data_IF_322958122933
#
_entry.id   IF_322958122933
#
_cell.length_a   1.000
_cell.length_b   1.000
_cell.length_c   1.000
_cell.angle_alpha   90.00
_cell.angle_beta   90.00
_cell.angle_gamma   90.00
#
_symmetry.space_group_name_H-M   'P 1'
#
loop_
_entity.id
_entity.type
_entity.pdbx_description
1 polymer ?
#
# COMPACT_ATOMS: atom_id res chain seq x y z
N UNK A 1 -4.80 6.08 35.03
CA UNK A 1 -4.43 7.17 34.03
C UNK A 1 -5.77 8.34 34.28
N UNK A 2 -4.95 9.58 34.39
CA UNK A 2 -5.94 10.90 34.60
C UNK A 2 -7.41 10.67 33.49
N UNK A 3 -8.39 10.66 34.50
CA UNK A 3 -9.42 10.77 33.30
C UNK A 3 -9.55 11.72 32.37
N UNK A 4 -9.19 11.61 30.82
CA UNK A 4 -8.98 12.47 29.83
C UNK A 4 -10.12 13.23 29.59
N UNK A 5 -11.37 13.16 30.33
CA UNK A 5 -13.15 13.54 30.40
C UNK A 5 -12.89 14.23 28.59
N UNK A 6 -12.76 12.86 27.96
CA UNK A 6 -13.08 12.41 26.50
C UNK A 6 -14.27 12.02 26.17
N UNK A 7 -15.06 11.65 25.25
CA UNK A 7 -15.98 11.30 24.60
C UNK A 7 -15.61 10.59 23.47
N UNK A 8 -15.54 9.38 23.35
CA UNK A 8 -15.16 8.75 22.29
C UNK A 8 -15.92 7.88 21.65
N UNK A 9 -16.51 8.28 20.23
CA UNK A 9 -17.51 7.53 19.33
C UNK A 9 -17.03 6.61 18.53
N UNK A 10 -17.75 5.32 18.27
CA UNK A 10 -16.97 3.98 17.70
C UNK A 10 -17.96 3.98 16.83
N UNK A 11 -17.80 3.03 15.57
CA UNK A 11 -18.62 2.67 14.40
C UNK A 11 -18.72 1.34 15.55
N UNK A 12 -19.32 0.12 14.60
CA UNK A 12 -19.60 -1.32 15.33
C UNK A 12 -18.51 -2.04 14.86
N UNK A 13 -17.70 -1.52 13.76
CA UNK A 13 -16.67 -2.38 13.72
C UNK A 13 -15.09 -2.19 14.41
N UNK A 14 -15.67 -1.09 15.05
CA UNK A 14 -14.66 -0.98 15.95
C UNK A 14 -13.37 0.47 15.82
N UNK A 15 -14.07 0.99 14.55
CA UNK A 15 -13.32 2.32 13.58
C UNK A 15 -14.02 3.53 14.78
N UNK A 16 -12.73 4.53 15.46
CA UNK A 16 -13.22 5.73 16.51
C UNK A 16 -13.66 6.71 14.87
N UNK A 17 -14.83 7.14 15.30
CA UNK A 17 -15.24 8.06 13.98
C UNK A 17 -15.17 9.49 14.69
N UNK A 18 -15.15 9.93 16.08
CA UNK A 18 -15.30 11.04 16.71
C UNK A 18 -14.80 11.44 18.06
N UNK A 19 -14.51 12.66 18.38
CA UNK A 19 -13.83 12.42 19.90
C UNK A 19 -13.94 14.12 20.10
N UNK A 20 -14.79 13.96 21.23
CA UNK A 20 -15.16 15.55 21.79
C UNK A 20 -14.98 15.66 23.39
N UNK A 21 -15.20 16.68 24.34
CA UNK A 21 -14.77 16.98 25.10
C UNK A 21 -13.61 16.89 25.41
N UNK A 22 -12.86 16.92 26.80
CA UNK A 22 -12.26 17.42 27.51
C UNK A 22 -11.79 18.10 29.18
N UNK A 23 -10.97 17.66 29.94
CA UNK A 23 -11.31 18.53 30.84
C UNK A 23 -11.33 20.01 30.91
N UNK A 24 -12.68 20.55 31.99
CA UNK A 24 -12.63 22.11 32.19
C UNK A 24 -13.64 22.28 33.02
N UNK A 25 -14.78 23.63 32.47
CA UNK A 25 -15.82 23.71 33.21
C UNK A 25 -17.00 24.60 32.44
N UNK A 26 -16.63 24.86 30.88
CA UNK A 26 -16.74 24.97 30.13
C UNK A 26 -18.17 24.61 29.45
N UNK A 27 -18.46 24.71 28.85
CA UNK A 27 -19.71 24.38 27.88
C UNK A 27 -18.98 23.38 26.70
N UNK A 28 -19.25 22.18 26.69
CA UNK A 28 -18.20 21.00 25.93
C UNK A 28 -17.55 20.46 26.43
N UNK A 29 -17.31 20.90 27.53
CA UNK A 29 -16.19 20.08 28.45
C UNK A 29 -16.52 19.55 29.50
N UNK A 30 -15.50 18.96 30.45
CA UNK A 30 -15.88 18.46 31.48
C UNK A 30 -15.20 17.79 32.70
N UNK A 31 -15.28 17.95 34.03
CA UNK A 31 -14.79 17.66 34.88
C UNK A 31 -14.54 16.19 35.50
N UNK A 32 -16.20 15.64 35.39
CA UNK A 32 -15.93 14.09 36.09
C UNK A 32 -16.87 13.13 35.38
N UNK A 33 -16.82 13.25 34.03
CA UNK A 33 -18.16 12.44 33.08
C UNK A 33 -18.53 11.28 33.67
N UNK A 34 -19.44 11.15 34.37
CA UNK A 34 -19.98 9.39 34.81
C UNK A 34 -20.89 8.56 34.29
N UNK A 35 -21.45 8.94 32.77
CA UNK A 35 -22.45 8.58 32.32
C UNK A 35 -23.14 9.03 31.24
N UNK A 36 -23.10 8.62 29.94
CA UNK A 36 -23.55 8.65 28.97
C UNK A 36 -24.19 7.54 27.74
N UNK A 37 -25.31 8.70 27.55
CA UNK A 37 -26.40 7.73 27.19
C UNK A 37 -26.76 8.74 25.50
N UNK A 38 -27.40 8.13 24.26
CA UNK A 38 -27.52 8.49 23.31
C UNK A 38 -29.62 8.00 22.63
N UNK A 39 -29.51 9.28 21.95
CA UNK A 39 -31.19 9.14 21.91
C UNK A 39 -31.28 8.81 20.31
N UNK A 40 -32.85 8.22 20.13
CA UNK A 40 -32.98 7.95 18.71
C UNK A 40 -32.38 8.89 17.15
N UNK A 41 -32.34 10.04 17.95
CA UNK A 41 -31.86 11.19 17.05
C UNK A 41 -30.35 11.34 16.80
N UNK A 42 -29.24 10.37 17.70
CA UNK A 42 -28.34 10.40 17.64
C UNK A 42 -27.69 11.73 18.44
N UNK A 43 -28.62 12.33 19.27
CA UNK A 43 -27.96 13.57 20.39
C UNK A 43 -27.03 12.53 21.26
N UNK A 44 -26.22 13.26 21.94
CA UNK A 44 -25.78 12.21 23.00
C UNK A 44 -25.80 13.49 24.29
N UNK A 45 -25.98 12.46 25.38
CA UNK A 45 -26.21 13.15 26.60
C UNK A 45 -25.48 12.34 27.82
N UNK A 46 -24.41 13.54 28.39
CA UNK A 46 -23.42 13.07 29.03
C UNK A 46 -23.15 13.77 30.64
N UNK A 47 -23.34 13.24 31.48
CA UNK A 47 -23.83 13.39 33.09
C UNK A 47 -22.31 13.68 33.29
N UNK A 48 -22.01 14.93 33.90
CA UNK A 48 -20.95 14.98 34.38
C UNK A 48 -21.29 15.20 36.43
N UNK A 49 -20.63 14.62 37.13
CA UNK A 49 -21.08 14.37 38.72
C UNK A 49 -20.37 16.31 39.36
N UNK A 50 -19.18 16.36 38.85
CA UNK A 50 -18.92 17.24 39.54
C UNK A 50 -19.29 18.67 39.17
N UNK A 51 -19.67 18.68 37.95
CA UNK A 51 -20.48 20.21 37.08
C UNK A 51 -21.73 20.29 37.79
N UNK A 52 -22.44 18.99 38.26
CA UNK A 52 -23.90 18.79 38.40
C UNK A 52 -24.92 18.97 37.50
N UNK A 53 -24.61 18.31 36.16
CA UNK A 53 -25.67 19.07 34.92
C UNK A 53 -25.47 17.52 34.13
N UNK A 54 -25.85 17.56 33.24
CA UNK A 54 -25.95 17.27 32.12
C UNK A 54 -26.01 17.76 31.00
N UNK A 55 -25.11 17.89 29.88
CA UNK A 55 -24.46 18.00 28.82
C UNK A 55 -25.39 17.62 27.50
N UNK A 56 -25.60 18.24 26.51
CA UNK A 56 -26.32 17.60 25.54
C UNK A 56 -25.70 18.08 24.01
N UNK A 57 -25.12 17.03 23.19
CA UNK A 57 -24.25 17.14 22.16
C UNK A 57 -24.91 16.84 20.86
N UNK A 58 -26.07 17.25 19.85
CA UNK A 58 -26.37 17.31 18.35
C UNK A 58 -25.16 17.07 17.76
N UNK A 59 -25.33 16.02 16.56
CA UNK A 59 -24.47 15.73 15.55
C UNK A 59 -24.38 16.66 14.73
N UNK A 60 -23.25 17.41 14.06
CA UNK A 60 -23.10 18.01 13.27
C UNK A 60 -24.07 17.55 11.67
N UNK A 61 -23.40 18.72 11.11
CA UNK A 61 -23.69 17.98 9.25
C UNK A 61 -21.98 17.02 9.18
N UNK A 62 -20.96 17.76 9.72
CA UNK A 62 -19.87 16.71 9.25
C UNK A 62 -20.14 15.45 10.12
N UNK A 63 -20.33 15.35 11.49
CA UNK A 63 -20.36 14.34 12.01
C UNK A 63 -21.41 13.10 10.98
N UNK A 64 -22.54 13.73 10.66
CA UNK A 64 -23.53 13.16 10.13
C UNK A 64 -23.10 12.27 8.65
N UNK A 65 -22.13 13.27 8.05
CA UNK A 65 -21.64 12.81 6.69
C UNK A 65 -20.58 11.51 6.96
N UNK A 66 -19.75 12.03 8.45
CA UNK A 66 -18.74 10.72 8.62
C UNK A 66 -19.55 9.70 9.43
N UNK A 67 -20.61 9.78 9.94
CA UNK A 67 -21.57 8.13 10.31
C UNK A 67 -21.85 7.61 8.84
N UNK A 68 -22.21 8.24 8.29
CA UNK A 68 -22.89 7.78 6.78
C UNK A 68 -21.70 7.03 6.04
N UNK A 69 -20.84 7.80 5.74
CA UNK A 69 -19.55 6.91 4.96
C UNK A 69 -19.01 6.27 5.68
N UNK A 70 -19.10 5.71 7.10
CA UNK A 70 -18.80 4.14 7.70
C UNK A 70 -19.78 3.09 7.36
N UNK A 71 -20.93 3.80 7.94
CA UNK A 71 -21.92 2.67 7.61
C UNK A 71 -22.13 2.27 6.16
N UNK A 72 -21.65 2.74 5.02
CA UNK A 72 -21.81 2.46 3.71
C UNK A 72 -20.17 1.31 3.36
N UNK A 73 -19.37 1.61 3.99
CA UNK A 73 -18.18 1.18 4.38
C UNK A 73 -18.12 -0.25 4.79
N UNK A 74 -18.93 -0.44 6.58
CA UNK A 74 -19.19 -1.27 6.71
C UNK A 74 -20.30 -2.34 6.27
N UNK A 75 -20.94 -1.78 5.87
CA UNK A 75 -21.85 -2.54 4.62
C UNK A 75 -20.83 -2.80 3.43
N UNK A 76 -20.20 -2.72 3.01
CA UNK A 76 -19.16 -3.19 1.78
C UNK A 76 -19.62 -2.14 0.30
N UNK A 77 -20.23 -1.24 0.37
CA UNK A 77 -20.46 -0.36 -0.28
C UNK A 77 -19.35 0.91 -1.10
N UNK A 78 -18.29 0.12 -1.00
CA UNK A 78 -16.96 0.88 -1.02
C UNK A 78 -17.10 2.43 -1.43
N UNK A 79 -17.75 2.44 -3.00
CA UNK A 79 -18.09 3.60 -4.04
C UNK A 79 -18.62 4.70 -3.55
N UNK A 80 -19.62 4.15 -2.91
CA UNK A 80 -20.88 5.40 -2.02
C UNK A 80 -19.93 5.57 -0.68
N UNK A 81 -19.56 4.60 0.02
CA UNK A 81 -18.65 5.36 0.99
C UNK A 81 -17.64 6.25 0.90
N UNK A 82 -17.20 6.34 -0.03
CA UNK A 82 -15.87 6.66 -0.63
C UNK A 82 -16.45 8.05 -1.07
N UNK A 83 -17.59 8.24 -2.02
CA UNK A 83 -18.45 9.12 -1.89
C UNK A 83 -18.88 10.34 -0.52
N UNK A 84 -19.30 9.87 0.21
CA UNK A 84 -19.54 10.02 1.23
C UNK A 84 -18.41 11.10 1.93
N UNK A 85 -17.21 10.27 2.24
CA UNK A 85 -16.39 10.45 2.63
C UNK A 85 -15.75 12.08 1.90
N UNK A 86 -15.62 11.92 0.69
CA UNK A 86 -15.37 13.19 0.16
C UNK A 86 -16.38 14.46 0.40
N UNK A 87 -17.71 13.99 0.16
CA UNK A 87 -18.60 15.06 0.89
C UNK A 87 -17.44 15.73 2.55
N UNK A 88 -17.73 14.67 3.34
CA UNK A 88 -16.91 15.14 4.38
C UNK A 88 -15.60 15.82 4.72
N UNK A 89 -14.81 15.58 3.74
CA UNK A 89 -13.49 16.04 3.32
C UNK A 89 -13.63 17.32 2.56
N UNK A 90 -14.67 18.00 2.14
CA UNK A 90 -14.67 18.86 1.68
C UNK A 90 -15.24 19.78 3.47
N UNK A 91 -15.84 19.05 3.95
CA UNK A 91 -16.15 19.92 5.69
C UNK A 91 -14.91 20.34 6.51
N UNK A 92 -14.41 19.63 6.47
CA UNK A 92 -13.05 19.32 7.45
C UNK A 92 -11.98 18.32 6.57
N UNK A 93 -11.63 19.26 5.93
CA UNK A 93 -10.40 18.43 4.95
C UNK A 93 -9.21 17.91 6.01
N UNK A 94 -8.52 18.43 7.09
CA UNK A 94 -7.78 18.41 7.96
C UNK A 94 -7.97 16.65 8.44
N UNK A 95 -9.35 16.52 9.01
CA UNK A 95 -9.85 15.30 9.63
C UNK A 95 -9.20 13.66 9.47
N UNK A 96 -7.96 13.36 10.20
CA UNK A 96 -7.69 11.94 9.96
C UNK A 96 -8.52 11.06 9.53
N UNK A 97 -9.57 10.77 10.68
CA UNK A 97 -10.38 9.72 9.84
C UNK A 97 -11.16 9.57 8.64
N UNK A 98 -11.76 10.61 8.42
CA UNK A 98 -12.14 10.77 6.71
C UNK A 98 -10.87 10.74 5.94
N UNK A 99 -9.20 10.95 5.96
CA UNK A 99 -8.74 10.88 5.24
C UNK A 99 -8.29 8.95 5.49
N UNK A 100 -8.34 8.77 6.29
CA UNK A 100 -7.84 7.08 6.70
C UNK A 100 -9.31 6.29 6.43
N UNK A 101 -10.91 6.87 6.07
CA UNK A 101 -11.67 6.15 5.31
C UNK A 101 -11.32 6.12 3.50
N UNK A 102 -11.44 7.38 3.11
CA UNK A 102 -10.96 7.53 1.74
C UNK A 102 -9.80 6.76 1.45
N UNK A 103 -8.87 6.53 2.19
CA UNK A 103 -7.72 5.53 1.92
C UNK A 103 -7.95 3.94 1.93
N UNK A 104 -9.03 4.00 3.09
CA UNK A 104 -9.57 2.34 3.07
C UNK A 104 -10.35 2.26 1.94
N UNK A 105 -11.43 2.82 1.63
CA UNK A 105 -12.12 2.92 0.39
C UNK A 105 -11.69 2.43 -1.00
N UNK A 106 -10.55 3.54 -1.01
CA UNK A 106 -9.49 2.82 -2.66
C UNK A 106 -9.10 2.26 -2.81
N UNK A 107 -8.25 1.58 -1.39
CA UNK A 107 -7.81 0.04 -1.08
C UNK A 107 -8.89 -0.91 -1.69
N UNK A 108 -9.79 -0.75 -1.07
CA UNK A 108 -11.00 -1.88 -1.05
C UNK A 108 -11.50 -2.02 -2.69
N UNK A 109 -11.48 -0.54 -3.42
CA UNK A 109 -11.71 -0.42 -4.84
C UNK A 109 -10.53 -0.96 -5.49
N UNK A 110 -9.28 -1.45 -5.07
CA UNK A 110 -8.15 -1.75 -5.87
C UNK A 110 -7.42 -0.47 -6.47
N UNK A 111 -7.36 0.49 -6.15
CA UNK A 111 -6.79 1.71 -6.26
C UNK A 111 -6.22 2.13 -5.24
N UNK A 112 -4.86 1.03 -5.35
CA UNK A 112 -4.21 0.71 -4.26
C UNK A 112 -2.91 1.91 -3.85
N UNK A 113 -2.53 2.51 -5.47
CA UNK A 113 -1.29 3.77 -5.46
C UNK A 113 -1.93 4.83 -4.78
N UNK A 114 -3.70 5.26 -5.30
CA UNK A 114 -4.66 6.41 -4.74
C UNK A 114 -4.52 6.75 -3.43
N UNK A 115 -4.58 5.32 -3.06
CA UNK A 115 -4.65 4.68 -1.80
C UNK A 115 -3.62 4.86 -0.69
N UNK A 116 -2.64 4.92 -1.15
CA UNK A 116 -1.18 4.97 -0.59
C UNK A 116 -1.30 6.45 -0.18
N UNK A 117 -1.17 7.13 -1.59
CA UNK A 117 -1.80 8.92 -1.08
C UNK A 117 -2.36 9.10 -0.11
N UNK A 118 -3.32 8.96 0.13
CA UNK A 118 -4.32 9.10 0.61
C UNK A 118 -4.04 8.85 2.26
N UNK A 119 -3.35 7.55 2.57
CA UNK A 119 -2.49 7.01 4.29
C UNK A 119 -1.78 8.38 4.48
N UNK A 120 -0.87 8.54 3.51
CA UNK A 120 0.50 9.15 4.11
C UNK A 120 -0.51 10.58 4.25
N UNK A 121 -1.50 11.16 3.34
CA UNK A 121 -2.31 12.82 3.76
C UNK A 121 -2.79 12.84 5.33
N UNK A 122 -3.30 11.30 5.66
CA UNK A 122 -3.67 11.11 6.92
C UNK A 122 -2.36 10.63 7.87
N UNK A 123 -1.51 10.87 8.02
CA UNK A 123 -0.45 10.68 8.72
C UNK A 123 -0.43 9.12 9.41
N UNK A 124 -1.18 8.21 8.34
CA UNK A 124 -0.96 6.62 9.29
C UNK A 124 -0.12 6.07 8.33
N UNK A 125 1.26 6.02 8.86
CA UNK A 125 2.27 5.66 8.70
C UNK A 125 2.32 4.06 8.38
N UNK A 126 1.48 3.65 9.73
CA UNK A 126 1.04 1.76 9.93
C UNK A 126 0.51 1.82 8.37
N UNK A 127 -0.29 1.67 8.07
CA UNK A 127 -1.39 1.46 6.94
C UNK A 127 -0.39 2.00 5.38
N UNK A 128 0.18 3.11 5.49
CA UNK A 128 0.90 3.25 4.55
C UNK A 128 2.28 1.79 4.23
N UNK A 129 2.93 1.81 5.09
CA UNK A 129 4.23 1.04 5.44
C UNK A 129 3.95 -0.14 4.70
N UNK A 130 2.04 -0.82 5.16
CA UNK A 130 2.12 -1.75 4.92
C UNK A 130 1.73 -2.27 3.04
N UNK A 131 1.12 -1.05 3.30
CA UNK A 131 1.17 -1.06 1.82
C UNK A 131 1.70 -0.67 0.78
N UNK A 132 2.70 0.32 1.11
CA UNK A 132 4.29 0.46 0.05
C UNK A 132 4.99 -1.17 0.18
N UNK A 133 4.81 -2.10 0.84
CA UNK A 133 5.34 -3.30 1.12
C UNK A 133 4.25 -4.27 -0.38
N UNK A 134 3.11 -4.78 -0.25
CA UNK A 134 2.33 -4.90 -0.97
C UNK A 134 2.43 -4.33 -2.41
N UNK A 135 2.79 -2.70 -2.43
CA UNK A 135 2.96 -2.24 -4.02
C UNK A 135 4.37 -2.60 -4.21
N UNK A 136 5.21 -2.78 -3.84
CA UNK A 136 6.86 -3.30 -3.93
C UNK A 136 6.80 -4.62 -4.41
N UNK A 137 6.01 -5.76 -3.70
CA UNK A 137 5.77 -7.26 -4.12
C UNK A 137 5.13 -7.21 -5.24
N UNK A 138 4.16 -6.67 -5.88
CA UNK A 138 3.79 -6.31 -6.84
C UNK A 138 4.40 -6.37 -8.35
N UNK A 139 5.25 -4.83 -8.19
CA UNK A 139 6.24 -4.70 -9.17
C UNK A 139 7.39 -5.48 -8.99
N UNK A 140 7.77 -6.00 -8.15
CA UNK A 140 8.87 -7.19 -8.40
C UNK A 140 7.90 -8.17 -9.32
N UNK A 141 6.89 -8.98 -8.66
CA UNK A 141 6.23 -9.77 -8.96
C UNK A 141 6.11 -9.43 -11.13
N UNK A 142 5.59 -8.73 -11.16
CA UNK A 142 5.14 -8.09 -12.39
C UNK A 142 6.68 -8.24 -13.88
N UNK A 143 7.55 -7.39 -12.87
CA UNK A 143 8.71 -7.64 -13.91
C UNK A 143 10.19 -8.70 -13.32
N UNK A 144 9.86 -9.73 -12.72
CA UNK A 144 10.44 -11.25 -12.38
C UNK A 144 10.53 -11.88 -13.39
N UNK A 145 9.23 -12.40 -14.46
CA UNK A 145 9.49 -13.29 -15.52
C UNK A 145 10.21 -12.43 -16.32
N UNK A 146 10.35 -11.04 -16.82
CA UNK A 146 11.28 -10.28 -17.85
C UNK A 146 12.76 -10.35 -17.16
N UNK A 147 12.95 -10.30 -15.95
CA UNK A 147 14.74 -10.62 -15.27
C UNK A 147 14.96 -11.96 -15.78
N UNK A 148 14.02 -13.00 -15.04
CA UNK A 148 14.22 -14.20 -15.54
C UNK A 148 14.77 -14.55 -17.21
N UNK A 149 14.05 -14.02 -18.03
CA UNK A 149 13.87 -14.26 -18.95
C UNK A 149 15.27 -13.28 -19.99
N UNK A 150 15.63 -12.32 -19.65
CA UNK A 150 17.03 -11.91 -19.47
C UNK A 150 17.99 -12.12 -18.83
N UNK A 151 18.28 -13.07 -17.68
CA UNK A 151 19.11 -13.99 -17.42
C UNK A 151 19.62 -14.95 -17.67
N UNK A 152 18.34 -16.01 -18.80
CA UNK A 152 18.53 -17.04 -19.31
C UNK A 152 18.83 -16.68 -20.39
N UNK A 153 18.70 -15.32 -21.48
CA UNK A 153 19.28 -15.19 -22.66
C UNK A 153 20.36 -14.54 -22.58
N UNK A 154 21.00 -13.89 -21.71
CA UNK A 154 22.81 -13.93 -21.27
C UNK A 154 23.42 -15.42 -20.76
N UNK A 155 22.71 -15.65 -20.28
CA UNK A 155 23.35 -17.36 -20.50
C UNK A 155 23.44 -18.23 -21.33
N UNK A 156 22.69 -17.80 -22.81
CA UNK A 156 22.78 -18.98 -23.60
C UNK A 156 23.43 -17.88 -24.25
N UNK A 157 23.77 -16.60 -24.53
CA UNK A 157 24.33 -15.74 -25.37
C UNK A 157 25.85 -15.91 -24.94
N UNK A 158 26.14 -16.13 -23.65
CA UNK A 158 27.53 -17.03 -23.18
C UNK A 158 27.93 -18.00 -23.24
N UNK A 159 27.50 -18.99 -23.54
CA UNK A 159 26.91 -20.15 -23.95
C UNK A 159 27.59 -20.33 -25.84
N UNK A 160 27.27 -19.75 -26.53
CA UNK A 160 27.04 -19.77 -27.74
C UNK A 160 28.57 -18.82 -27.99
N UNK A 161 28.98 -17.49 -26.96
CA UNK A 161 30.01 -17.12 -27.61
C UNK A 161 31.26 -18.04 -27.41
N UNK A 162 31.06 -18.86 -25.95
CA UNK A 162 32.38 -19.69 -25.59
C UNK A 162 32.08 -20.91 -27.09
N UNK A 163 31.34 -21.91 -27.32
CA UNK A 163 31.55 -22.17 -28.02
C UNK A 163 31.66 -21.97 -29.61
N UNK A 164 31.34 -20.32 -29.56
CA UNK A 164 32.15 -19.91 -31.25
C UNK A 164 33.47 -19.62 -30.91
N UNK A 165 33.84 -19.09 -30.03
CA UNK A 165 35.50 -19.20 -29.40
C UNK A 165 36.01 -20.22 -29.62
N UNK A 166 35.18 -21.46 -28.90
CA UNK A 166 36.41 -22.79 -29.28
C UNK A 166 36.18 -23.08 -30.51
N UNK A 167 35.54 -22.76 -30.91
CA UNK A 167 34.89 -23.35 -33.21
C UNK A 167 36.33 -23.16 -33.50
N UNK A 168 36.50 -21.31 -33.15
CA UNK A 168 37.20 -20.56 -34.03
C UNK A 168 38.73 -20.97 -33.65
N UNK A 169 39.11 -21.25 -32.65
CA UNK A 169 40.52 -21.51 -31.74
C UNK A 169 40.63 -23.12 -32.44
N UNK A 170 40.23 -24.10 -32.66
CA UNK A 170 40.21 -25.43 -33.03
C UNK A 170 40.63 -24.99 -34.64
N UNK A 171 40.13 -24.33 -35.48
CA UNK A 171 40.38 -23.84 -36.85
C UNK A 171 41.57 -23.23 -36.71
N UNK A 172 41.99 -22.02 -36.18
CA UNK A 172 43.78 -21.79 -35.66
C UNK A 172 44.53 -23.17 -35.49
N UNK A 173 43.73 -23.77 -34.57
CA UNK A 173 45.15 -24.48 -34.19
C UNK A 173 44.85 -25.64 -35.65
N UNK A 174 44.12 -26.04 -36.53
CA UNK A 174 44.08 -27.02 -37.55
C UNK A 174 44.87 -26.23 -38.59
N UNK A 175 44.87 -25.35 -38.48
CA UNK A 175 45.72 -24.22 -39.97
C UNK A 175 47.25 -23.90 -39.58
N UNK A 176 47.17 -24.21 -38.19
CA UNK A 176 48.77 -24.14 -37.44
C UNK A 176 49.66 -25.98 -38.19
N UNK A 177 48.68 -26.60 -37.75
CA UNK A 177 49.49 -27.90 -37.98
C UNK A 177 49.63 -28.27 -39.37
N UNK A 178 48.50 -27.89 -40.13
CA UNK A 178 48.41 -27.84 -41.47
C UNK A 178 49.85 -27.02 -42.03
N UNK A 179 49.90 -26.37 -41.84
CA UNK A 179 51.56 -25.41 -42.35
C UNK A 179 52.76 -26.17 -41.37
N UNK A 180 52.65 -26.77 -40.71
CA UNK A 180 54.05 -27.14 -40.05
C UNK A 180 54.61 -28.60 -40.74
N UNK A 181 53.22 -29.06 -41.68
CA UNK A 181 54.00 -30.55 -42.53
C UNK A 181 54.02 -30.66 -43.71
N UNK A 182 55.58 -30.55 -43.44
CA UNK A 182 56.58 -30.36 -44.77
C UNK A 182 56.59 -31.61 -45.57
N UNK A 183 56.11 -32.52 -45.09
CA UNK A 183 56.49 -34.01 -45.54
C UNK A 183 55.59 -35.09 -46.55
N UNK A 184 54.40 -34.16 -47.01
CA UNK A 184 53.81 -34.81 -48.27
C UNK A 184 53.80 -34.28 -49.68
N UNK A 185 54.98 -33.91 -50.06
CA UNK A 185 55.52 -33.06 -51.44
C UNK A 185 56.56 -34.53 -51.53
N UNK A 186 56.50 -35.40 -52.29
CA UNK A 186 57.72 -35.94 -53.13
C UNK A 186 57.79 -37.38 -52.81
N UNK A 187 57.63 -38.01 -53.95
CA UNK A 187 58.11 -38.84 -54.69
C UNK A 187 56.83 -40.24 -55.12
N UNK A 188 56.62 -40.16 -55.87
CA UNK A 188 56.35 -41.62 -56.90
C UNK A 188 57.29 -41.37 -58.00
N UNK A 189 58.82 -41.86 -57.78
CA UNK A 189 59.14 -42.03 -59.12
C UNK A 189 59.07 -43.48 -59.19
N UNK A 190 58.62 -43.92 -60.42
CA UNK A 190 58.83 -45.33 -60.78
C UNK A 190 60.33 -45.67 -61.37
N UNK A 191 60.91 -46.82 -60.88
CA UNK A 191 61.62 -46.68 -61.72
C UNK A 191 61.41 -48.00 -63.07
N UNK A 192 61.87 -47.50 -64.34
CA UNK A 192 61.58 -48.50 -65.34
C UNK A 192 63.08 -49.49 -65.36
N UNK A 193 62.77 -50.93 -65.90
CA UNK A 193 63.86 -51.61 -65.88
C UNK A 193 63.13 -53.22 -66.17
#
# INVERSE_FOLDING_TARGET
>A
EEKSCRIYQYSQSGTMLNVFGGKGEVKGFFQDPVSVATDSSGAVYVADRALGNIQVFSRTAFAAAVYRAQAAYDEGSYEEAYGLYEDARALDPNYAVVNKGIAACLYKLGRTEEAAAAYRAADDRASYGTLQTELRAERIKRHFGLVCLAVVAVAVGAVLLVRQLRRRADRAVARYYHLDDPGRDGRQTRPHG
#
